data_IF_164021660194
#
_entry.id   IF_164021660194
#
_cell.length_a   1.000
_cell.length_b   1.000
_cell.length_c   1.000
_cell.angle_alpha   90.00
_cell.angle_beta   90.00
_cell.angle_gamma   90.00
#
_symmetry.space_group_name_H-M   'P 1'
#
loop_
_entity.id
_entity.type
_entity.pdbx_description
1 polymer ?
#
# COMPACT_ATOMS: atom_id res chain seq x y z
N UNK A 1 -18.41 22.71 -50.39
CA UNK A 1 -18.74 21.01 -49.86
C UNK A 1 -17.89 21.12 -48.34
N UNK A 2 -19.21 21.80 -47.47
CA UNK A 2 -18.84 22.07 -46.14
C UNK A 2 -17.78 20.97 -45.55
N UNK A 3 -17.08 21.32 -44.57
CA UNK A 3 -16.98 20.27 -43.72
C UNK A 3 -17.69 20.60 -42.28
N UNK A 4 -18.06 19.18 -42.54
CA UNK A 4 -18.80 18.73 -41.31
C UNK A 4 -18.64 18.74 -39.95
N UNK A 5 -18.71 19.57 -38.83
CA UNK A 5 -18.32 19.99 -37.31
C UNK A 5 -18.84 18.37 -36.79
N UNK A 6 -18.10 18.33 -36.57
CA UNK A 6 -18.45 16.72 -35.41
C UNK A 6 -18.82 17.51 -33.98
N UNK A 7 -20.26 17.27 -34.04
CA UNK A 7 -20.86 17.59 -32.76
C UNK A 7 -20.28 16.74 -31.56
N UNK A 8 -19.72 17.28 -30.82
CA UNK A 8 -19.08 16.70 -29.20
C UNK A 8 -20.74 16.51 -28.29
N UNK A 9 -20.98 15.66 -28.44
CA UNK A 9 -22.11 14.95 -26.84
C UNK A 9 -21.17 14.60 -25.81
N UNK A 10 -21.30 15.41 -24.78
CA UNK A 10 -20.86 14.84 -23.65
C UNK A 10 -21.81 13.82 -22.75
N UNK A 11 -21.15 12.59 -22.95
CA UNK A 11 -21.71 11.75 -22.46
C UNK A 11 -21.47 11.49 -21.17
N UNK A 12 -23.19 11.67 -20.16
CA UNK A 12 -22.85 11.73 -18.50
C UNK A 12 -22.71 10.32 -18.20
N UNK A 13 -21.86 10.06 -18.12
CA UNK A 13 -21.15 8.61 -16.77
C UNK A 13 -21.66 8.55 -15.70
N UNK A 14 -21.79 9.49 -14.99
CA UNK A 14 -22.11 9.84 -13.83
C UNK A 14 -23.56 8.85 -12.67
N UNK A 15 -24.09 7.95 -13.54
CA UNK A 15 -24.73 6.95 -13.06
C UNK A 15 -24.02 5.45 -12.97
N UNK A 16 -22.72 6.02 -13.44
CA UNK A 16 -21.74 4.63 -13.88
C UNK A 16 -20.48 4.73 -12.17
N UNK A 17 -20.11 6.76 -12.29
CA UNK A 17 -19.29 6.79 -11.50
C UNK A 17 -19.37 6.20 -9.92
N UNK A 18 -19.26 4.83 -9.67
CA UNK A 18 -19.46 4.42 -8.27
C UNK A 18 -17.93 4.62 -7.26
N UNK A 19 -18.32 5.56 -6.57
CA UNK A 19 -17.07 5.75 -5.37
C UNK A 19 -17.16 4.90 -3.94
N UNK A 20 -16.77 4.28 -3.77
CA UNK A 20 -16.42 4.03 -2.24
C UNK A 20 -15.56 4.47 -1.84
N UNK A 21 -15.59 5.72 -0.79
CA UNK A 21 -14.40 6.32 -0.46
C UNK A 21 -13.73 5.58 0.67
N UNK A 22 -12.30 4.95 1.09
CA UNK A 22 -11.73 4.34 1.77
C UNK A 22 -11.18 4.94 2.92
N UNK A 23 -11.83 4.45 3.97
CA UNK A 23 -12.16 4.85 5.23
C UNK A 23 -11.15 3.89 6.09
N UNK A 24 -9.97 4.27 6.32
CA UNK A 24 -9.11 3.41 7.30
C UNK A 24 -8.63 4.22 8.48
N UNK A 25 -9.07 3.09 9.35
CA UNK A 25 -8.83 3.28 10.50
C UNK A 25 -7.58 3.54 11.97
N UNK A 26 -6.23 3.12 10.72
CA UNK A 26 -5.03 3.87 11.10
C UNK A 26 -4.72 3.60 9.56
N UNK A 27 -3.83 4.80 9.63
CA UNK A 27 -2.95 4.82 8.16
C UNK A 27 -1.66 4.96 9.20
N UNK A 28 -0.52 3.92 8.96
CA UNK A 28 0.91 4.17 9.32
C UNK A 28 1.64 4.45 8.33
N UNK A 29 2.91 4.39 8.82
CA UNK A 29 3.88 5.53 7.68
C UNK A 29 3.96 4.33 6.66
N UNK A 30 4.50 5.07 5.12
CA UNK A 30 4.27 4.14 4.17
C UNK A 30 6.09 3.30 4.58
N UNK A 31 6.07 2.24 3.99
CA UNK A 31 6.94 1.15 3.85
C UNK A 31 7.28 0.43 5.18
N UNK A 32 8.07 -0.13 5.37
CA UNK A 32 8.60 -1.61 6.22
C UNK A 32 9.43 -1.00 7.15
N UNK A 33 9.09 -0.45 8.31
CA UNK A 33 10.27 0.06 9.19
C UNK A 33 10.15 -0.42 11.15
N UNK A 34 10.89 -0.44 11.72
CA UNK A 34 10.63 -0.04 13.05
C UNK A 34 8.98 0.53 13.73
N UNK A 35 9.42 1.87 13.37
CA UNK A 35 8.13 2.37 13.61
C UNK A 35 7.18 2.17 13.14
N UNK A 36 6.94 1.62 11.92
CA UNK A 36 5.36 0.88 11.39
C UNK A 36 5.40 -0.68 12.81
N UNK A 37 6.06 -1.35 12.57
CA UNK A 37 5.88 -1.92 13.63
C UNK A 37 5.81 -1.74 14.87
N UNK A 38 5.74 -0.77 15.43
CA UNK A 38 5.31 -0.21 16.69
C UNK A 38 4.21 0.32 16.45
N UNK A 39 3.96 1.57 16.24
CA UNK A 39 2.06 1.80 15.66
C UNK A 39 1.76 0.23 15.19
N UNK A 40 1.69 -0.33 14.57
CA UNK A 40 0.81 -1.69 14.42
C UNK A 40 0.51 -1.84 15.67
N UNK A 41 1.61 -2.37 16.19
CA UNK A 41 1.62 -3.27 17.77
C UNK A 41 0.93 -2.44 18.94
N UNK A 42 0.76 -0.97 18.96
CA UNK A 42 0.33 -0.19 19.69
C UNK A 42 -1.06 -0.04 19.45
N UNK A 43 -1.06 0.17 18.01
CA UNK A 43 -2.75 0.32 18.19
C UNK A 43 -3.65 -0.56 17.86
N UNK A 44 -3.14 -1.66 17.59
CA UNK A 44 -3.54 -2.90 17.89
C UNK A 44 -3.47 -3.77 19.24
N UNK A 45 -3.07 -3.14 20.71
CA UNK A 45 -3.04 -3.45 21.53
C UNK A 45 -2.23 -4.95 22.00
N UNK A 46 -1.42 -5.19 20.89
CA UNK A 46 -0.51 -6.82 21.01
C UNK A 46 -0.24 -6.51 22.77
N UNK A 47 -0.29 -8.24 22.89
CA UNK A 47 1.13 -8.16 24.14
C UNK A 47 2.36 -7.98 24.09
N UNK A 48 3.23 -7.99 24.39
CA UNK A 48 4.86 -7.57 24.58
C UNK A 48 5.71 -8.56 23.63
N UNK A 49 5.32 -9.76 23.79
CA UNK A 49 5.81 -11.22 23.11
C UNK A 49 5.56 -10.95 21.63
N UNK A 50 4.37 -10.42 21.19
CA UNK A 50 4.23 -10.60 19.97
C UNK A 50 4.67 -9.47 18.95
N UNK A 51 4.93 -8.28 19.94
CA UNK A 51 5.91 -7.22 19.21
C UNK A 51 7.17 -7.29 19.46
N UNK A 52 7.91 -7.81 20.20
CA UNK A 52 9.57 -8.60 20.24
C UNK A 52 9.31 -9.53 19.42
N UNK A 53 8.44 -10.21 19.09
CA UNK A 53 8.64 -11.41 17.71
C UNK A 53 8.49 -10.63 16.45
N UNK A 54 7.28 -9.94 16.17
CA UNK A 54 7.34 -8.91 14.74
C UNK A 54 9.08 -8.39 14.89
N UNK A 55 9.92 -7.50 15.82
CA UNK A 55 10.74 -7.02 15.88
C UNK A 55 11.78 -7.93 15.21
N UNK A 56 11.95 -8.94 15.99
CA UNK A 56 13.39 -10.11 15.67
C UNK A 56 12.62 -10.90 14.04
N UNK A 57 11.54 -10.73 13.83
CA UNK A 57 11.25 -10.86 12.23
C UNK A 57 12.03 -9.68 11.16
N UNK A 58 11.58 -8.82 11.45
CA UNK A 58 11.83 -7.47 10.96
C UNK A 58 13.54 -7.36 10.56
N UNK A 59 14.33 -7.49 12.06
CA UNK A 59 15.60 -7.75 12.32
C UNK A 59 16.47 -9.03 11.18
N UNK A 60 15.50 -10.00 11.39
CA UNK A 60 15.70 -11.46 10.38
C UNK A 60 15.64 -11.08 8.98
N UNK A 61 14.76 -10.54 8.57
CA UNK A 61 14.41 -9.99 7.10
C UNK A 61 15.36 -9.08 6.21
N UNK A 62 15.79 -7.90 7.49
CA UNK A 62 17.31 -6.94 6.90
C UNK A 62 18.16 -7.60 6.55
N UNK A 63 18.38 -8.62 7.42
CA UNK A 63 19.86 -9.74 7.61
C UNK A 63 19.99 -10.58 6.27
N UNK A 64 18.76 -10.87 5.81
CA UNK A 64 18.78 -11.98 4.80
C UNK A 64 19.30 -11.48 3.27
N UNK A 65 20.10 -11.79 2.80
CA UNK A 65 20.34 -11.23 1.46
C UNK A 65 19.10 -11.52 0.70
N UNK A 66 18.63 -10.54 -0.66
CA UNK A 66 17.65 -10.72 -1.20
C UNK A 66 17.46 -12.05 -2.11
N UNK A 67 16.57 -13.00 -2.28
CA UNK A 67 16.80 -14.19 -3.25
C UNK A 67 16.92 -13.60 -4.85
N UNK A 68 17.91 -14.78 -5.17
CA UNK A 68 18.17 -14.67 -6.85
C UNK A 68 17.26 -15.39 -7.35
N UNK A 69 16.23 -16.16 -7.09
CA UNK A 69 15.16 -16.95 -7.64
C UNK A 69 14.12 -15.84 -8.08
N UNK A 70 13.62 -16.04 -9.28
CA UNK A 70 12.25 -15.49 -9.40
C UNK A 70 12.32 -14.34 -10.43
N UNK A 71 11.24 -13.68 -10.37
CA UNK A 71 11.54 -11.95 -10.87
C UNK A 71 12.55 -11.02 -10.18
N UNK A 72 13.20 -10.19 -10.82
CA UNK A 72 13.99 -9.17 -10.23
C UNK A 72 13.29 -7.93 -9.33
N UNK A 73 13.85 -8.25 -7.87
CA UNK A 73 13.63 -7.75 -7.10
C UNK A 73 14.30 -6.26 -7.13
N UNK A 74 14.99 -5.52 -7.69
CA UNK A 74 16.09 -4.43 -7.60
C UNK A 74 14.94 -3.14 -7.35
N UNK A 75 13.94 -2.95 -7.76
CA UNK A 75 13.11 -1.92 -7.86
C UNK A 75 12.22 -2.04 -7.00
N UNK A 76 12.28 -2.85 -5.74
CA UNK A 76 11.31 -2.63 -4.41
C UNK A 76 11.93 -1.94 -3.56
N UNK A 77 11.12 -0.90 -3.36
CA UNK A 77 11.36 0.09 -2.01
C UNK A 77 10.82 -0.80 -0.74
N UNK A 78 11.51 -0.98 0.46
CA UNK A 78 11.14 -1.67 1.87
C UNK A 78 10.84 -0.27 2.57
#
# INVERSE_FOLDING_TARGET
>A
MAQGAQEFIPLDYTRYDFKDPETYKLRSGKGLSVETIHQISDWKKEPDWLREYRLRAYEHFVKRPMPDWGPKLDELDF
#
